data_IF_496629025378
#
_entry.id   IF_496629025378
#
_cell.length_a   1.000
_cell.length_b   1.000
_cell.length_c   1.000
_cell.angle_alpha   90.00
_cell.angle_beta   90.00
_cell.angle_gamma   90.00
#
_symmetry.space_group_name_H-M   'P 1'
#
loop_
_entity.id
_entity.type
_entity.pdbx_description
1 polymer ?
#
# COMPACT_ATOMS: atom_id res chain seq x y z
N UNK A 1 14.84 55.38 13.55
CA UNK A 1 13.80 55.24 12.48
C UNK A 1 14.18 54.15 11.46
N UNK A 2 14.43 53.03 12.21
CA UNK A 2 13.24 52.26 12.38
C UNK A 2 12.68 51.06 11.50
N UNK A 3 13.74 49.90 11.60
CA UNK A 3 13.45 49.04 10.45
C UNK A 3 12.41 47.97 10.88
N UNK A 4 10.93 48.45 10.40
CA UNK A 4 9.95 47.54 11.12
C UNK A 4 10.34 45.86 10.49
N UNK A 5 9.63 45.35 11.14
CA UNK A 5 10.16 44.04 11.01
C UNK A 5 9.82 43.40 9.81
N UNK A 6 10.43 43.02 8.67
CA UNK A 6 9.52 41.94 7.68
C UNK A 6 8.56 40.98 8.27
N UNK A 7 8.03 40.94 7.25
CA UNK A 7 6.25 40.19 7.86
C UNK A 7 6.38 38.54 7.76
N UNK A 8 6.78 38.27 9.13
CA UNK A 8 7.06 37.25 10.03
C UNK A 8 5.34 36.49 8.92
N UNK A 9 5.59 36.15 7.83
CA UNK A 9 4.70 34.93 7.23
C UNK A 9 4.33 33.89 8.21
N UNK A 10 3.17 33.87 9.08
CA UNK A 10 2.70 32.89 9.75
C UNK A 10 2.51 31.56 8.88
N UNK A 11 3.01 30.64 8.67
CA UNK A 11 2.59 29.92 7.48
C UNK A 11 1.34 29.08 8.58
N UNK A 12 0.28 29.22 7.72
CA UNK A 12 -0.84 28.90 8.02
C UNK A 12 -0.94 27.67 7.12
N UNK A 13 -1.48 26.77 8.67
CA UNK A 13 -1.13 25.36 8.44
C UNK A 13 -2.53 24.86 7.52
N UNK A 14 -3.59 25.48 7.60
CA UNK A 14 -4.90 25.20 6.11
C UNK A 14 -4.42 25.65 4.87
N UNK A 15 -3.12 26.13 4.67
CA UNK A 15 -2.61 26.07 3.24
C UNK A 15 -1.71 25.37 2.76
N UNK A 16 -1.13 24.41 3.68
CA UNK A 16 -0.42 23.23 3.24
C UNK A 16 -0.83 22.25 2.06
N UNK A 17 -1.33 22.70 1.43
CA UNK A 17 -1.74 22.12 -0.05
C UNK A 17 -0.73 21.18 -0.58
N UNK A 18 0.76 21.43 0.07
CA UNK A 18 1.83 20.70 -0.70
C UNK A 18 1.37 19.57 0.23
N UNK A 19 1.80 19.58 1.24
CA UNK A 19 1.51 18.57 2.44
C UNK A 19 0.52 17.50 2.19
N UNK A 20 -0.83 17.95 1.91
CA UNK A 20 -1.88 17.28 1.60
C UNK A 20 -1.78 16.43 0.00
N UNK A 21 -1.64 17.31 -0.53
CA UNK A 21 -0.95 16.71 -2.20
C UNK A 21 -0.14 15.59 -2.24
N UNK A 22 1.39 15.67 -1.35
CA UNK A 22 2.28 14.77 -0.86
C UNK A 22 1.52 13.27 -0.21
N UNK A 23 0.94 13.75 0.78
CA UNK A 23 0.56 12.61 1.72
C UNK A 23 -0.48 11.74 0.53
N UNK A 24 -1.57 12.49 -0.17
CA UNK A 24 -2.80 11.70 -1.50
C UNK A 24 -1.51 10.88 -2.40
N UNK A 25 -0.59 11.39 -2.63
CA UNK A 25 0.23 10.67 -3.51
C UNK A 25 1.34 9.50 -2.51
N UNK A 26 1.47 9.61 -2.08
CA UNK A 26 2.22 8.68 -1.11
C UNK A 26 1.24 7.54 -0.37
N UNK A 27 -0.08 8.08 -0.19
CA UNK A 27 -1.65 7.23 -0.14
C UNK A 27 -1.65 6.33 -1.14
N UNK A 28 -1.75 7.02 -2.83
CA UNK A 28 -1.95 6.29 -3.85
C UNK A 28 -1.05 5.43 -3.71
N UNK A 29 0.54 5.69 -3.77
CA UNK A 29 1.82 4.91 -4.10
C UNK A 29 1.75 3.49 -3.47
N UNK A 30 1.37 3.63 -2.20
CA UNK A 30 1.61 2.83 -0.89
C UNK A 30 0.01 1.94 -1.43
N UNK A 31 -1.29 2.25 -1.53
CA UNK A 31 -1.90 1.28 -2.32
C UNK A 31 -1.86 0.32 -3.55
N UNK A 32 -1.51 0.80 -4.55
CA UNK A 32 -0.47 0.63 -6.01
C UNK A 32 0.45 -0.79 -5.34
N UNK A 33 0.85 -0.18 -4.50
CA UNK A 33 2.49 -1.00 -4.50
C UNK A 33 1.96 -1.82 -3.70
N UNK A 34 1.04 -2.21 -2.92
CA UNK A 34 0.46 -3.14 -2.01
C UNK A 34 -0.62 -4.09 -3.52
N UNK A 35 -1.61 -3.63 -3.89
CA UNK A 35 -2.01 -4.30 -5.42
C UNK A 35 -0.80 -5.00 -6.01
N UNK A 36 -0.11 -4.45 -6.11
CA UNK A 36 1.28 -5.25 -6.94
C UNK A 36 1.95 -6.16 -6.47
N UNK A 37 2.18 -5.83 -4.92
CA UNK A 37 2.65 -6.75 -4.24
C UNK A 37 2.08 -8.56 -4.19
N UNK A 38 0.56 -8.20 -3.73
CA UNK A 38 0.01 -9.39 -3.70
C UNK A 38 -0.42 -9.76 -4.93
N UNK A 39 -0.44 -9.22 -6.18
CA UNK A 39 -0.38 -9.86 -7.49
C UNK A 39 0.64 -10.78 -7.48
N UNK A 40 1.97 -10.11 -7.55
CA UNK A 40 3.45 -10.75 -7.56
C UNK A 40 3.28 -12.03 -6.34
N UNK A 41 2.92 -11.76 -5.02
CA UNK A 41 2.63 -12.81 -4.49
C UNK A 41 1.70 -14.04 -4.97
N UNK A 42 0.72 -13.83 -5.16
CA UNK A 42 -0.43 -14.51 -5.73
C UNK A 42 0.90 -16.03 -7.25
N UNK A 43 1.10 -14.50 -8.06
CA UNK A 43 1.97 -15.13 -9.25
C UNK A 43 3.00 -16.40 -8.73
N UNK A 44 3.88 -15.67 -7.42
CA UNK A 44 5.30 -16.54 -7.06
C UNK A 44 4.22 -17.71 -6.37
N UNK A 45 3.40 -18.03 -5.53
CA UNK A 45 2.61 -19.17 -4.96
C UNK A 45 1.89 -20.32 -5.85
N UNK A 46 1.55 -19.88 -6.98
CA UNK A 46 0.91 -20.34 -7.71
C UNK A 46 1.65 -21.17 -8.30
N UNK A 47 2.88 -20.59 -9.01
CA UNK A 47 4.53 -21.09 -9.69
C UNK A 47 4.81 -22.31 -8.62
N UNK A 48 4.79 -21.97 -7.21
CA UNK A 48 5.01 -23.13 -6.20
C UNK A 48 4.21 -24.36 -6.05
N UNK A 49 3.32 -24.05 -6.26
CA UNK A 49 2.27 -25.33 -6.43
C UNK A 49 2.36 -26.07 -7.71
N UNK A 50 2.25 -25.36 -8.93
CA UNK A 50 2.55 -25.92 -10.28
C UNK A 50 3.66 -27.31 -9.95
N UNK A 51 5.00 -26.17 -9.43
CA UNK A 51 5.93 -27.10 -10.09
C UNK A 51 6.66 -27.60 -8.76
N UNK A 52 6.29 -27.52 -7.37
CA UNK A 52 6.65 -28.09 -6.49
C UNK A 52 5.11 -28.82 -5.53
N UNK A 53 4.07 -28.87 -6.03
CA UNK A 53 3.01 -29.65 -5.15
C UNK A 53 3.06 -29.03 -3.63
N UNK A 54 3.41 -27.65 -3.78
CA UNK A 54 3.06 -27.08 -2.44
C UNK A 54 1.54 -26.68 -1.73
N UNK A 55 1.66 -27.11 -0.88
CA UNK A 55 -0.21 -26.92 -0.58
C UNK A 55 0.18 -25.28 0.85
N UNK A 56 -1.17 -24.76 0.12
CA UNK A 56 -1.29 -23.60 0.36
C UNK A 56 -2.13 -23.48 1.54
N UNK A 57 -1.96 -23.02 2.71
CA UNK A 57 -2.89 -23.16 3.93
C UNK A 57 -3.84 -22.30 3.89
N UNK A 58 -4.89 -22.41 4.18
CA UNK A 58 -5.90 -21.14 4.18
C UNK A 58 -6.04 -20.34 5.70
N UNK A 59 -5.22 -20.45 6.29
CA UNK A 59 -4.58 -19.46 7.65
C UNK A 59 -3.95 -18.16 7.08
N UNK A 60 -2.67 -19.23 5.84
CA UNK A 60 -2.05 -17.85 5.36
C UNK A 60 -2.94 -16.89 4.72
N UNK A 61 -3.69 -17.37 4.19
CA UNK A 61 -4.58 -16.66 2.89
C UNK A 61 -5.60 -15.54 3.96
N UNK A 62 -6.28 -15.93 4.92
CA UNK A 62 -6.77 -14.89 5.43
C UNK A 62 -6.12 -13.96 6.90
N UNK A 63 -5.11 -14.69 6.80
CA UNK A 63 -3.65 -13.10 7.62
C UNK A 63 -3.18 -11.97 6.38
N UNK A 64 -3.08 -12.92 5.28
CA UNK A 64 -2.67 -11.66 4.01
C UNK A 64 -4.03 -10.76 3.89
N UNK A 65 -5.03 -11.37 3.56
CA UNK A 65 -6.02 -10.67 4.11
C UNK A 65 -6.29 -9.63 4.61
N UNK A 66 -6.32 -10.22 5.85
CA UNK A 66 -6.05 -9.30 7.14
C UNK A 66 -5.15 -7.91 7.14
N UNK A 67 -3.87 -8.07 6.62
CA UNK A 67 -3.11 -7.20 6.47
C UNK A 67 -3.26 -6.20 5.76
N UNK A 68 -3.07 -7.10 4.38
CA UNK A 68 -2.87 -6.22 2.74
C UNK A 68 -4.14 -6.18 2.19
N UNK A 69 -5.27 -6.45 2.34
CA UNK A 69 -6.64 -6.66 1.77
C UNK A 69 -6.81 -7.44 0.92
N UNK A 70 -7.76 -7.39 -0.19
CA UNK A 70 -8.63 -8.10 -0.46
C UNK A 70 -7.69 -8.50 -2.04
N UNK A 71 -7.73 -9.34 -2.59
CA UNK A 71 -7.45 -9.40 -3.98
C UNK A 71 -7.13 -11.07 -5.11
N UNK A 72 -7.96 -10.51 -5.97
CA UNK A 72 -8.40 -11.81 -6.28
C UNK A 72 -7.42 -12.89 -7.31
N UNK A 73 -6.24 -12.46 -7.25
CA UNK A 73 -5.86 -13.85 -7.81
C UNK A 73 -5.17 -14.32 -6.90
N UNK A 74 -5.02 -13.72 -5.08
CA UNK A 74 -5.23 -14.65 -3.96
C UNK A 74 -6.32 -15.84 -3.78
N UNK A 75 -7.05 -14.78 -4.32
CA UNK A 75 -8.52 -15.75 -3.76
C UNK A 75 -8.58 -16.68 -4.56
N UNK A 76 -8.07 -16.77 -5.69
CA UNK A 76 -8.19 -17.93 -6.91
C UNK A 76 -7.17 -18.72 -6.68
N UNK A 77 -6.14 -19.07 -5.76
CA UNK A 77 -5.70 -19.95 -5.08
C UNK A 77 -6.30 -21.13 -4.65
N UNK A 78 -6.02 -22.40 -4.80
CA UNK A 78 -6.47 -23.54 -4.06
C UNK A 78 -5.70 -23.60 -2.70
N UNK A 79 -6.38 -22.82 -1.85
CA UNK A 79 -6.26 -23.07 -0.55
C UNK A 79 -6.85 -24.32 0.12
N UNK A 80 -6.08 -25.29 1.05
CA UNK A 80 -6.55 -26.47 1.52
C UNK A 80 -6.72 -26.28 3.30
#
# INVERSE_FOLDING_TARGET
MGYDATTKEVIDPSKDTLGLSITRLLEQESRDFTSWLLDKTAEYLKEQVDTRGLELDKKIHIRLQKLLGNNKKLDNLSWV
#
